data_IF_033696119356
#
_entry.id   IF_033696119356
#
_cell.length_a   1.000
_cell.length_b   1.000
_cell.length_c   1.000
_cell.angle_alpha   90.00
_cell.angle_beta   90.00
_cell.angle_gamma   90.00
#
_symmetry.space_group_name_H-M   'P 1'
#
loop_
_entity.id
_entity.type
_entity.pdbx_description
1 polymer ?
#
# COMPACT_ATOMS: atom_id res chain seq x y z
N UNK A 1 6.82 -5.10 -6.56
CA UNK A 1 6.68 -3.72 -7.32
C UNK A 1 8.05 -3.65 -8.07
N UNK A 2 8.78 -4.42 -8.07
CA UNK A 2 10.19 -4.00 -9.11
C UNK A 2 9.62 -4.10 -10.86
N UNK A 3 8.38 -5.27 -11.00
CA UNK A 3 8.19 -5.24 -12.13
C UNK A 3 7.26 -4.13 -12.72
N UNK A 4 7.08 -3.34 -12.42
CA UNK A 4 6.43 -2.04 -12.80
C UNK A 4 6.94 -1.32 -13.78
N UNK A 5 6.82 -1.17 -14.80
CA UNK A 5 7.88 -0.04 -15.75
C UNK A 5 7.33 1.59 -15.31
N UNK A 6 8.43 2.20 -15.59
CA UNK A 6 8.28 3.39 -15.35
C UNK A 6 7.28 4.11 -14.43
N UNK A 7 6.74 4.62 -13.64
CA UNK A 7 6.20 5.37 -12.72
C UNK A 7 5.60 4.38 -11.75
N UNK A 8 6.79 3.76 -10.11
CA UNK A 8 5.77 3.06 -9.51
C UNK A 8 4.61 3.34 -8.94
N UNK A 9 3.91 4.78 -8.52
CA UNK A 9 3.06 5.27 -8.34
C UNK A 9 2.40 6.09 -9.00
N UNK A 10 0.99 5.99 -8.61
CA UNK A 10 -0.34 7.13 -9.69
C UNK A 10 -0.93 8.08 -8.27
N UNK A 11 -1.79 8.86 -9.11
CA UNK A 11 -2.61 9.42 -7.81
C UNK A 11 -3.15 10.79 -8.45
N UNK A 12 -4.27 11.29 -8.42
CA UNK A 12 -5.01 12.83 -9.28
C UNK A 12 -4.59 13.63 -8.74
N UNK A 13 -4.11 13.96 -7.29
CA UNK A 13 -3.75 15.27 -6.66
C UNK A 13 -2.37 14.44 -6.79
N UNK A 14 -1.98 13.56 -5.76
CA UNK A 14 -0.27 13.79 -5.83
C UNK A 14 -0.10 12.20 -6.35
N UNK A 15 1.38 11.64 -6.93
CA UNK A 15 1.60 10.61 -7.13
C UNK A 15 2.30 9.99 -6.08
N UNK A 16 1.43 9.55 -5.16
CA UNK A 16 1.82 8.99 -3.73
C UNK A 16 1.68 7.40 -3.44
N UNK A 17 0.46 6.81 -4.55
CA UNK A 17 -0.14 5.82 -4.16
C UNK A 17 0.84 4.56 -5.04
N UNK A 18 1.17 3.78 -4.49
CA UNK A 18 1.91 2.81 -5.09
C UNK A 18 0.98 1.97 -5.87
N UNK A 19 1.52 1.58 -6.99
CA UNK A 19 0.78 0.35 -7.94
C UNK A 19 0.96 -1.27 -7.09
N UNK A 20 2.00 -1.41 -7.01
CA UNK A 20 1.70 -2.25 -5.11
C UNK A 20 2.94 -1.96 -4.36
N UNK A 21 2.76 -2.10 -3.29
CA UNK A 21 3.24 -1.57 -2.27
C UNK A 21 4.74 -2.25 -2.30
N UNK A 22 5.99 -1.75 -1.43
CA UNK A 22 7.17 -1.93 -1.49
C UNK A 22 7.59 -2.57 -0.04
N UNK A 23 7.76 -0.85 0.31
CA UNK A 23 8.20 -1.03 1.34
C UNK A 23 6.96 -1.30 3.12
N UNK A 24 5.88 -0.38 2.94
CA UNK A 24 4.47 -0.08 3.80
C UNK A 24 3.55 -0.37 3.30
N UNK A 25 3.01 -1.50 4.18
CA UNK A 25 1.61 -1.16 3.29
C UNK A 25 0.69 -0.57 4.18
N UNK A 26 -0.09 0.36 4.07
CA UNK A 26 -0.82 1.34 4.81
C UNK A 26 -2.24 1.36 5.26
N UNK A 27 -2.98 0.54 4.29
CA UNK A 27 -4.73 0.11 4.11
C UNK A 27 -4.55 -1.54 4.50
N UNK A 28 -5.54 -2.09 4.62
CA UNK A 28 -6.35 -3.38 4.02
C UNK A 28 -6.50 -3.23 2.84
N UNK A 29 -6.38 -4.07 2.20
CA UNK A 29 -6.25 -3.93 0.35
C UNK A 29 -5.58 -3.13 -0.27
N UNK A 30 -4.33 -2.65 0.25
CA UNK A 30 -3.48 -2.36 -0.81
C UNK A 30 -2.47 -3.37 -1.60
N UNK A 31 -2.93 -3.03 -2.72
CA UNK A 31 -2.00 -4.46 -3.65
C UNK A 31 -0.56 -4.68 -3.11
N UNK A 32 0.03 -6.15 -3.58
CA UNK A 32 1.24 -6.36 -3.15
C UNK A 32 1.82 -6.69 -4.29
N UNK A 33 1.41 -7.53 -4.96
CA UNK A 33 1.23 -8.82 -5.97
C UNK A 33 0.09 -8.79 -6.78
N UNK A 34 0.47 -9.21 -7.78
CA UNK A 34 -0.87 -9.84 -9.24
C UNK A 34 -0.48 -10.47 -9.87
N UNK A 35 -1.06 -11.78 -9.69
CA UNK A 35 -1.17 -12.73 -11.09
C UNK A 35 -2.04 -12.50 -12.36
N UNK A 36 -1.59 -13.36 -13.27
CA UNK A 36 -1.85 -13.52 -14.41
C UNK A 36 -1.77 -14.87 -14.83
N UNK A 37 -2.87 -15.23 -15.50
CA UNK A 37 -3.12 -16.70 -15.93
C UNK A 37 -4.16 -17.04 -16.67
N UNK A 38 -4.44 -18.06 -17.54
CA UNK A 38 -4.83 -17.95 -18.83
C UNK A 38 -6.65 -18.83 -18.09
N UNK A 39 -6.58 -19.13 -16.59
CA UNK A 39 -7.80 -19.25 -16.27
C UNK A 39 -7.79 -18.80 -14.60
N UNK A 40 -9.63 -18.28 -14.42
CA UNK A 40 -9.48 -17.43 -12.90
C UNK A 40 -8.98 -18.60 -11.83
N UNK A 41 -9.41 -19.98 -12.48
CA UNK A 41 -9.01 -20.84 -10.90
C UNK A 41 -7.24 -20.55 -10.80
N UNK A 42 -6.64 -20.75 -12.11
CA UNK A 42 -5.15 -20.82 -11.90
C UNK A 42 -4.55 -19.70 -10.64
N UNK A 43 -5.43 -18.79 -10.75
CA UNK A 43 -4.95 -17.43 -10.79
C UNK A 43 -5.45 -17.34 -9.12
N UNK A 44 -6.50 -17.76 -8.78
CA UNK A 44 -7.02 -18.49 -7.32
C UNK A 44 -5.88 -19.04 -6.68
N UNK A 45 -5.43 -20.29 -7.03
CA UNK A 45 -4.63 -20.81 -6.40
C UNK A 45 -3.55 -20.76 -6.50
N UNK A 46 -2.74 -19.66 -7.12
CA UNK A 46 -1.59 -19.56 -7.12
C UNK A 46 -1.46 -17.97 -6.37
N UNK A 47 -2.31 -17.05 -6.01
CA UNK A 47 -2.64 -16.19 -4.98
C UNK A 47 -2.35 -16.56 -4.09
N UNK A 48 -3.26 -17.81 -3.84
CA UNK A 48 -3.40 -18.76 -2.19
C UNK A 48 -1.77 -19.33 -2.05
N UNK A 49 -1.00 -19.59 -2.77
CA UNK A 49 0.15 -20.07 -2.63
C UNK A 49 1.34 -18.96 -2.34
N UNK A 50 1.68 -17.27 -2.59
CA UNK A 50 1.81 -16.43 -2.30
C UNK A 50 1.95 -16.17 -0.43
N UNK A 51 3.49 -15.99 -0.46
CA UNK A 51 3.47 -15.83 1.19
C UNK A 51 4.05 -14.32 1.18
N UNK A 52 3.48 -13.86 2.20
CA UNK A 52 4.01 -12.43 2.56
C UNK A 52 4.43 -12.21 4.02
N UNK A 53 5.54 -11.83 4.70
CA UNK A 53 5.79 -11.96 5.65
C UNK A 53 5.28 -10.04 6.46
N UNK A 54 5.32 -9.48 7.49
CA UNK A 54 5.00 -8.75 7.70
C UNK A 54 5.51 -7.76 8.82
N UNK A 55 5.87 -7.35 9.56
CA UNK A 55 6.09 -6.82 10.75
C UNK A 55 4.86 -5.48 11.17
N UNK A 56 4.02 -6.24 11.73
CA UNK A 56 2.90 -5.50 11.93
C UNK A 56 2.92 -4.11 12.72
N UNK A 57 2.48 -3.01 11.89
CA UNK A 57 2.21 -1.93 13.10
C UNK A 57 0.85 -1.57 13.23
N UNK A 58 1.25 -0.84 14.54
CA UNK A 58 -0.07 -0.08 15.04
C UNK A 58 -0.89 0.73 13.92
N UNK A 59 -1.69 0.01 13.45
CA UNK A 59 -2.72 1.00 12.78
C UNK A 59 -3.61 2.84 13.30
N UNK A 60 -2.71 3.48 12.85
CA UNK A 60 -3.39 5.18 12.75
C UNK A 60 -4.68 5.08 12.21
N UNK A 61 -5.99 5.00 12.95
CA UNK A 61 -7.33 4.73 12.57
C UNK A 61 -8.30 6.31 12.99
N UNK A 62 -7.70 6.76 13.95
CA UNK A 62 -8.42 8.06 14.17
C UNK A 62 -7.68 9.49 14.07
N UNK A 63 -8.70 10.34 13.38
CA UNK A 63 -8.62 11.73 12.60
C UNK A 63 -7.76 12.23 13.44
N UNK A 64 -8.16 12.45 14.40
CA UNK A 64 -7.85 13.36 15.95
C UNK A 64 -6.28 13.11 16.09
N UNK A 65 -6.16 11.94 16.31
CA UNK A 65 -4.77 11.52 16.48
C UNK A 65 -3.80 11.58 14.87
N UNK A 66 -4.52 11.73 14.29
CA UNK A 66 -3.44 11.80 12.91
C UNK A 66 -2.61 13.52 12.92
N UNK A 67 -3.83 14.25 13.25
CA UNK A 67 -3.76 15.61 13.03
C UNK A 67 -2.44 16.06 14.17
N UNK A 68 -2.29 15.37 14.95
CA UNK A 68 -1.49 15.77 16.19
C UNK A 68 0.09 15.50 15.66
N UNK A 69 0.90 16.79 16.30
CA UNK A 69 2.47 17.18 15.79
C UNK A 69 3.42 15.91 16.53
N UNK A 70 3.26 14.83 16.98
CA UNK A 70 4.10 14.00 18.04
C UNK A 70 3.28 12.67 17.69
N UNK A 71 2.32 12.41 16.51
CA UNK A 71 1.65 10.94 15.58
C UNK A 71 3.04 11.17 14.81
N UNK A 72 3.62 9.68 14.36
CA UNK A 72 4.54 9.47 13.48
C UNK A 72 3.49 9.77 11.77
N UNK A 73 4.38 9.88 10.79
CA UNK A 73 3.75 10.24 10.02
C UNK A 73 3.29 8.55 8.99
N UNK A 74 2.39 8.53 8.46
CA UNK A 74 2.28 7.51 7.38
C UNK A 74 2.74 7.50 5.50
N UNK A 75 2.78 8.84 5.98
CA UNK A 75 3.53 9.11 4.48
C UNK A 75 4.24 10.24 4.55
N UNK A 76 5.66 10.24 3.99
CA UNK A 76 7.28 11.05 4.37
C UNK A 76 6.62 12.30 3.96
N UNK A 77 5.55 13.08 3.69
CA UNK A 77 5.15 14.68 3.76
C UNK A 77 4.38 15.01 4.50
N UNK A 78 3.62 13.61 5.62
CA UNK A 78 3.25 14.00 6.97
C UNK A 78 1.64 13.78 6.77
N UNK A 79 0.72 13.31 7.48
CA UNK A 79 -0.50 13.28 8.24
C UNK A 79 -1.58 14.20 7.95
N UNK A 80 -1.00 15.52 6.95
CA UNK A 80 -2.36 16.49 6.30
C UNK A 80 -1.83 16.90 5.39
N UNK A 81 -2.64 16.45 3.93
CA UNK A 81 -2.79 17.13 3.14
C UNK A 81 -3.08 18.59 2.83
N UNK A 82 -3.79 19.41 3.77
CA UNK A 82 -3.69 20.90 3.32
C UNK A 82 -4.44 21.20 4.85
N UNK A 83 -4.08 22.40 4.67
CA UNK A 83 -4.21 23.47 6.14
C UNK A 83 -5.46 24.13 5.84
#
# INVERSE_FOLDING_TARGET
>A
AEDVPGKKTYGLISSDQPVFAQDFVRYVGEPIAAVAADHPETCRRALAAIKVEYEVLSPLTDAELAIQPATPPIHPDGNVIRR
#
